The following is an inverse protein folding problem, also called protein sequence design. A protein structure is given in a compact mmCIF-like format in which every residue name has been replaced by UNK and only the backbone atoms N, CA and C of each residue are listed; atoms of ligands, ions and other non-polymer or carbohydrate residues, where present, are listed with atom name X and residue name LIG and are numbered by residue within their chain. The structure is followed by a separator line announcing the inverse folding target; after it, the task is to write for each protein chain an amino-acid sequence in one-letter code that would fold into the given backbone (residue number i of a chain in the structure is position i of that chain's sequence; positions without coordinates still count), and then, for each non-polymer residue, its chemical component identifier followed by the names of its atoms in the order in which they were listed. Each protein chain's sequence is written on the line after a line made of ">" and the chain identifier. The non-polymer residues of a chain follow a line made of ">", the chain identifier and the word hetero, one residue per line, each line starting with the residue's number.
data_IF_795263954086
#
_entry.id   IF_795263954086
#
_cell.length_a   1.000
_cell.length_b   1.000
_cell.length_c   1.000
_cell.angle_alpha   90.00
_cell.angle_beta   90.00
_cell.angle_gamma   90.00
#
_symmetry.space_group_name_H-M   'P 1'
#
loop_
_entity.id
_entity.type
_entity.pdbx_description
1 polymer ?
#
# COMPACT_ATOMS: atom_id res chain seq x y z
N UNK A 1 22.29 0.50 27.41
CA UNK A 1 21.86 -0.35 28.40
C UNK A 1 23.81 -1.03 28.53
N UNK A 2 24.46 -1.86 27.26
CA UNK A 2 25.51 -2.13 27.37
C UNK A 2 26.62 -1.72 27.90
N UNK A 3 26.73 -0.04 27.92
CA UNK A 3 27.57 0.65 28.41
C UNK A 3 27.29 0.26 29.99
N UNK A 4 26.51 0.68 30.79
CA UNK A 4 25.99 0.64 31.76
C UNK A 4 26.14 -1.29 32.44
N UNK A 5 26.50 -1.82 31.62
CA UNK A 5 26.23 -3.54 31.96
C UNK A 5 27.93 -3.38 31.67
N UNK A 6 29.46 -3.00 31.11
CA UNK A 6 30.03 -3.10 31.30
C UNK A 6 30.48 -2.17 32.35
N UNK A 7 30.14 -1.30 32.83
CA UNK A 7 30.30 0.00 33.96
C UNK A 7 30.00 -1.11 35.14
N UNK A 8 28.74 -2.40 35.20
CA UNK A 8 28.53 -2.72 36.85
C UNK A 8 29.28 -4.15 36.76
N UNK A 9 30.11 -4.28 35.83
CA UNK A 9 30.91 -5.61 35.52
C UNK A 9 32.11 -5.24 36.09
N UNK A 10 32.64 -4.03 35.60
CA UNK A 10 33.63 -3.41 36.37
C UNK A 10 33.68 -3.40 37.90
N UNK A 11 32.32 -2.68 37.99
CA UNK A 11 32.12 -2.27 39.48
C UNK A 11 31.92 -3.26 40.71
N UNK A 12 31.47 -4.72 40.27
CA UNK A 12 31.21 -5.42 40.49
C UNK A 12 32.68 -6.67 40.86
N UNK A 13 33.18 -6.24 40.08
CA UNK A 13 34.99 -6.86 40.03
C UNK A 13 35.69 -6.09 41.10
N UNK A 14 35.12 -4.86 41.61
CA UNK A 14 35.90 -4.09 42.59
C UNK A 14 35.28 -4.72 43.68
N UNK A 15 36.57 -4.53 44.78
CA UNK A 15 36.22 -5.09 45.97
C UNK A 15 35.13 -3.71 47.28
N UNK A 16 34.21 -4.79 46.82
CA UNK A 16 32.81 -3.54 47.11
C UNK A 16 32.14 -3.54 48.53
N UNK A 17 32.53 -5.13 48.95
CA UNK A 17 31.78 -5.81 49.86
C UNK A 17 32.93 -5.65 51.37
N UNK A 18 34.51 -5.35 51.35
CA UNK A 18 35.33 -5.02 52.35
C UNK A 18 35.83 -3.55 52.51
N UNK A 19 34.64 -3.07 53.14
CA UNK A 19 34.94 -1.62 53.60
C UNK A 19 35.91 -1.45 54.16
N UNK A 20 36.39 -2.63 55.25
CA UNK A 20 37.60 -2.13 56.31
C UNK A 20 39.00 -2.70 55.35
N UNK A 21 39.11 -3.57 54.48
CA UNK A 21 40.35 -4.07 53.01
C UNK A 21 40.39 -2.19 52.87
N UNK A 22 39.49 -1.65 52.40
CA UNK A 22 39.16 -0.50 51.56
C UNK A 22 39.64 0.64 52.58
N UNK A 23 39.47 0.87 53.89
CA UNK A 23 39.68 1.61 54.84
C UNK A 23 40.87 1.38 55.25
N UNK A 24 42.04 0.20 55.13
CA UNK A 24 43.12 -0.27 55.50
C UNK A 24 44.04 0.34 54.12
N UNK A 25 43.45 0.03 53.15
CA UNK A 25 44.35 0.17 52.11
C UNK A 25 44.57 1.83 52.15
N UNK A 26 43.36 2.31 52.17
CA UNK A 26 43.54 3.84 52.09
C UNK A 26 44.44 5.04 53.59
N UNK A 27 44.49 4.48 54.13
CA UNK A 27 45.01 4.41 55.31
C UNK A 27 46.78 3.90 55.57
N UNK A 28 47.05 3.38 54.22
CA UNK A 28 48.41 3.02 54.18
C UNK A 28 49.06 3.56 52.94
N UNK A 29 48.03 4.31 51.93
CA UNK A 29 48.35 5.73 51.26
C UNK A 29 48.15 6.75 51.33
N UNK A 30 49.29 7.51 50.69
CA UNK A 30 49.60 9.27 51.48
C UNK A 30 48.12 10.37 50.83
N UNK A 31 47.62 10.72 52.01
CA UNK A 31 46.13 11.51 52.34
C UNK A 31 46.15 12.68 50.84
N UNK A 32 47.18 13.14 50.24
CA UNK A 32 46.36 13.83 49.55
C UNK A 32 46.42 14.01 48.29
N UNK A 33 46.68 12.23 47.17
CA UNK A 33 46.05 12.17 46.00
C UNK A 33 47.21 11.38 45.49
N UNK A 34 46.11 9.76 45.43
CA UNK A 34 46.89 8.83 44.71
C UNK A 34 46.30 8.19 43.42
N UNK A 35 46.80 7.81 42.51
CA UNK A 35 46.57 6.84 41.46
C UNK A 35 45.57 5.59 41.94
N UNK A 36 44.31 5.63 41.29
CA UNK A 36 43.80 4.67 41.61
C UNK A 36 43.62 3.30 41.52
N UNK A 37 45.36 2.93 40.46
CA UNK A 37 46.12 2.10 40.44
C UNK A 37 46.75 1.30 41.84
N UNK A 38 47.21 2.14 42.44
CA UNK A 38 47.80 2.12 43.86
C UNK A 38 46.70 1.82 44.40
N UNK A 39 45.61 2.10 44.38
CA UNK A 39 44.69 1.54 45.87
C UNK A 39 44.25 0.01 45.33
N UNK A 40 44.19 -0.57 44.49
CA UNK A 40 44.23 -1.27 43.34
C UNK A 40 45.15 -3.00 43.82
N UNK A 41 46.28 -2.60 43.62
CA UNK A 41 47.56 -3.82 43.45
C UNK A 41 47.37 -3.54 45.32
N UNK A 42 47.23 -2.87 46.02
CA UNK A 42 47.42 -3.35 47.57
C UNK A 42 45.74 -4.64 48.16
N UNK A 43 44.39 -4.08 46.93
CA UNK A 43 43.40 -5.19 47.56
C UNK A 43 43.60 -6.29 47.18
N UNK A 44 44.06 -6.48 45.32
CA UNK A 44 44.71 -7.69 45.19
C UNK A 44 45.34 -8.74 45.73
N UNK A 45 46.50 -7.97 47.02
CA UNK A 45 47.31 -8.53 47.78
C UNK A 45 46.38 -9.11 48.68
N UNK A 46 45.27 -9.06 49.03
CA UNK A 46 44.91 -9.76 50.09
C UNK A 46 43.01 -10.55 49.82
N UNK A 47 43.05 -10.69 48.46
CA UNK A 47 41.75 -11.43 48.14
C UNK A 47 41.59 -11.59 46.70
N UNK A 48 41.65 -13.26 47.10
CA UNK A 48 41.64 -13.83 45.53
C UNK A 48 39.69 -13.59 44.95
N UNK A 49 39.29 -12.88 45.30
CA UNK A 49 37.88 -12.70 44.64
C UNK A 49 37.43 -11.82 43.62
N UNK A 50 37.81 -11.81 42.30
CA UNK A 50 38.14 -10.84 41.61
C UNK A 50 38.58 -11.05 40.04
N UNK A 51 38.14 -12.24 39.87
CA UNK A 51 38.67 -12.59 38.19
C UNK A 51 37.75 -11.54 37.53
N UNK A 52 38.05 -11.21 36.98
CA UNK A 52 37.14 -10.66 35.77
C UNK A 52 36.90 -11.29 34.06
N UNK A 53 35.44 -11.54 33.74
CA UNK A 53 35.77 -12.85 32.56
C UNK A 53 36.34 -11.43 31.50
N UNK A 54 37.49 -11.67 31.12
CA UNK A 54 37.90 -11.58 30.21
C UNK A 54 37.43 -11.13 28.68
N UNK A 55 36.95 -12.41 28.72
CA UNK A 55 36.70 -12.55 27.60
C UNK A 55 35.02 -11.90 26.82
N UNK A 56 34.43 -12.28 28.33
CA UNK A 56 33.07 -11.72 28.23
C UNK A 56 32.99 -9.88 28.42
N UNK A 57 34.24 -9.21 28.88
CA UNK A 57 34.29 -8.23 28.86
C UNK A 57 34.65 -7.38 27.60
N UNK A 58 35.57 -8.49 26.75
CA UNK A 58 36.67 -7.93 25.20
C UNK A 58 34.80 -8.50 24.63
N UNK A 59 34.10 -8.69 24.45
CA UNK A 59 33.08 -8.92 23.59
C UNK A 59 31.82 -7.66 24.00
N UNK A 60 32.06 -7.18 24.92
CA UNK A 60 30.68 -6.60 25.43
C UNK A 60 31.56 -5.12 25.18
N UNK A 61 32.69 -5.06 24.93
CA UNK A 61 33.56 -3.66 24.22
C UNK A 61 33.58 -3.68 23.01
N UNK A 62 33.66 -4.88 22.52
CA UNK A 62 33.74 -4.44 21.16
C UNK A 62 31.83 -4.79 20.24
N UNK A 63 30.87 -5.49 21.02
CA UNK A 63 30.17 -4.89 21.19
C UNK A 63 29.33 -3.04 20.99
N UNK A 64 29.88 -2.69 22.07
CA UNK A 64 29.53 -1.11 22.45
C UNK A 64 30.06 -0.42 21.39
N UNK A 65 31.69 -0.68 20.80
CA UNK A 65 32.17 -0.30 19.93
C UNK A 65 31.71 0.06 18.28
N UNK A 66 30.96 -1.73 17.85
CA UNK A 66 30.39 -1.85 16.84
C UNK A 66 29.12 -1.11 16.61
N UNK A 67 28.35 -0.82 17.87
CA UNK A 67 26.84 -0.19 18.09
C UNK A 67 27.26 1.54 17.82
N UNK A 68 28.17 1.75 18.32
CA UNK A 68 28.80 3.24 18.44
C UNK A 68 28.77 3.40 16.81
N UNK A 69 29.77 2.46 16.62
CA UNK A 69 30.14 2.91 14.56
C UNK A 69 28.87 2.42 13.90
N UNK A 70 27.58 1.92 14.38
CA UNK A 70 26.61 1.44 13.28
C UNK A 70 25.92 3.23 13.16
N UNK A 71 25.57 3.16 14.90
CA UNK A 71 25.02 4.55 15.17
C UNK A 71 25.27 5.81 14.02
N UNK A 72 26.50 6.10 14.62
CA UNK A 72 27.80 6.88 13.58
C UNK A 72 27.37 7.11 12.12
N UNK A 73 27.22 5.91 11.34
CA UNK A 73 26.90 5.40 10.04
C UNK A 73 25.58 5.69 9.55
N UNK A 74 24.71 5.32 10.92
CA UNK A 74 23.14 5.66 10.14
C UNK A 74 22.90 7.09 10.44
N UNK A 75 23.49 8.30 11.66
CA UNK A 75 22.79 9.23 11.65
C UNK A 75 24.02 10.72 11.23
N UNK A 76 25.16 10.56 11.20
CA UNK A 76 26.17 11.22 10.45
C UNK A 76 26.82 10.84 9.26
N UNK A 77 27.30 9.90 9.31
CA UNK A 77 28.19 9.07 8.43
C UNK A 77 29.51 10.22 7.71
N UNK A 78 30.08 9.85 6.97
CA UNK A 78 30.83 10.64 6.48
C UNK A 78 31.08 12.24 6.19
N UNK A 79 29.58 12.42 5.70
CA UNK A 79 29.51 13.67 5.24
C UNK A 79 28.20 14.44 5.64
N UNK A 80 28.56 14.05 6.96
CA UNK A 80 27.18 14.46 7.86
C UNK A 80 25.43 14.18 7.45
N UNK A 81 25.36 13.39 6.53
CA UNK A 81 24.12 13.33 5.81
C UNK A 81 23.65 11.88 6.47
N UNK A 82 24.18 11.19 7.04
CA UNK A 82 23.96 9.99 7.95
C UNK A 82 23.20 8.99 6.77
N UNK A 83 23.05 7.54 7.00
CA UNK A 83 22.14 7.04 5.72
C UNK A 83 20.99 7.58 5.14
N UNK A 84 21.37 7.39 3.98
CA UNK A 84 19.66 7.53 2.68
C UNK A 84 18.74 6.78 3.06
N UNK A 85 17.79 7.25 3.14
CA UNK A 85 16.48 6.43 3.73
C UNK A 85 15.50 5.95 2.56
N UNK A 86 16.35 6.19 0.86
CA UNK A 86 16.09 5.60 0.00
C UNK A 86 16.87 5.30 -1.00
N UNK A 87 17.11 4.35 -1.99
CA UNK A 87 17.71 4.52 -3.27
C UNK A 87 16.94 4.68 -4.08
N UNK A 88 17.61 5.30 -5.38
CA UNK A 88 16.97 5.40 -6.96
C UNK A 88 17.76 4.36 -7.78
N UNK A 89 16.99 3.76 -8.64
CA UNK A 89 17.28 3.03 -10.03
C UNK A 89 16.08 3.69 -11.23
N UNK A 90 16.63 4.61 -11.96
CA UNK A 90 16.26 5.25 -13.07
C UNK A 90 16.69 4.32 -14.60
N UNK A 91 15.68 4.13 -15.02
CA UNK A 91 15.81 3.11 -16.11
C UNK A 91 15.97 3.87 -17.43
N UNK A 92 16.59 3.32 -18.27
CA UNK A 92 16.65 4.27 -19.35
C UNK A 92 15.29 4.92 -20.62
N UNK A 93 15.09 6.10 -21.02
CA UNK A 93 14.22 6.41 -21.34
C UNK A 93 14.26 7.89 -20.74
N UNK A 94 12.96 8.48 -21.18
CA UNK A 94 12.38 10.07 -20.88
C UNK A 94 13.23 10.61 -19.84
N UNK A 95 13.07 9.47 -18.52
CA UNK A 95 13.67 10.27 -17.63
C UNK A 95 14.53 10.72 -17.54
N UNK A 96 15.89 9.85 -18.12
CA UNK A 96 17.49 9.78 -18.16
C UNK A 96 17.84 11.34 -18.67
N UNK A 97 16.64 12.12 -19.73
CA UNK A 97 17.25 13.47 -19.91
C UNK A 97 17.22 14.73 -19.34
N UNK A 98 16.82 14.35 -17.86
CA UNK A 98 16.67 15.31 -16.94
C UNK A 98 17.54 14.40 -15.61
N UNK A 99 17.01 13.50 -15.37
CA UNK A 99 17.88 12.78 -14.50
C UNK A 99 19.24 12.49 -14.49
N UNK A 100 19.98 12.20 -15.68
CA UNK A 100 21.31 12.71 -15.74
C UNK A 100 22.11 13.20 -16.74
N UNK A 101 21.94 14.45 -16.71
CA UNK A 101 22.15 16.19 -17.28
C UNK A 101 23.48 16.77 -16.33
N UNK A 102 24.50 15.79 -16.83
CA UNK A 102 25.45 16.73 -16.07
C UNK A 102 25.89 18.10 -17.04
N UNK A 103 26.11 19.19 -15.67
CA UNK A 103 26.50 18.98 -14.33
C UNK A 103 25.87 19.02 -13.00
N UNK A 104 24.16 19.20 -13.67
CA UNK A 104 23.17 19.03 -12.81
C UNK A 104 22.66 17.98 -12.33
N UNK A 105 23.24 18.01 -10.84
CA UNK A 105 22.14 16.25 -10.64
C UNK A 105 21.53 17.34 -9.19
N UNK A 106 20.12 16.76 -9.73
CA UNK A 106 18.97 17.26 -9.21
C UNK A 106 18.51 16.23 -7.87
N UNK A 107 19.49 15.48 -7.57
CA UNK A 107 19.11 13.97 -6.47
C UNK A 107 19.74 14.58 -5.41
N UNK A 108 19.56 14.23 -3.78
CA UNK A 108 19.72 14.51 -2.67
C UNK A 108 19.78 13.19 -2.01
N UNK A 109 19.99 11.92 -2.99
CA UNK A 109 19.89 10.49 -2.30
C UNK A 109 20.94 9.39 -3.15
N UNK A 110 21.37 8.52 -3.43
CA UNK A 110 21.96 7.57 -4.19
C UNK A 110 21.23 7.62 -5.64
N UNK A 111 21.63 7.84 -6.34
CA UNK A 111 21.01 7.71 -7.83
C UNK A 111 21.86 6.28 -9.05
N UNK A 112 21.22 5.53 -9.31
CA UNK A 112 21.95 4.95 -10.88
C UNK A 112 21.41 4.95 -11.49
N UNK A 113 21.49 5.07 -12.61
CA UNK A 113 20.90 5.63 -14.23
C UNK A 113 21.28 4.33 -14.55
N UNK A 114 20.57 3.43 -15.31
CA UNK A 114 20.62 2.55 -16.30
C UNK A 114 21.06 2.50 -18.05
N UNK A 115 21.94 2.47 -18.58
CA UNK A 115 22.15 2.90 -19.55
C UNK A 115 21.82 1.60 -20.27
N UNK A 116 21.89 0.42 -19.89
CA UNK A 116 22.23 -1.11 -20.61
C UNK A 116 20.28 -1.65 -20.80
N UNK A 117 19.43 -1.04 -20.13
CA UNK A 117 18.01 -1.17 -20.55
C UNK A 117 17.78 -2.57 -19.75
N UNK A 118 18.41 -3.33 -18.94
CA UNK A 118 17.91 -3.77 -17.68
C UNK A 118 17.89 -3.57 -16.08
N UNK A 119 16.99 -2.76 -15.93
CA UNK A 119 17.21 -1.72 -14.62
C UNK A 119 16.34 -3.06 -13.85
N UNK A 120 15.82 -3.59 -14.27
CA UNK A 120 15.09 -4.45 -13.10
C UNK A 120 15.89 -5.57 -12.15
N UNK A 121 17.25 -6.04 -13.08
CA UNK A 121 18.23 -6.72 -12.30
C UNK A 121 19.30 -5.90 -11.91
N UNK A 122 19.50 -4.95 -12.21
CA UNK A 122 20.20 -3.73 -11.86
C UNK A 122 19.80 -3.47 -10.72
N UNK A 123 18.24 -3.05 -10.47
CA UNK A 123 17.86 -2.57 -8.95
C UNK A 123 17.56 -4.20 -8.04
N UNK A 124 17.65 -5.44 -8.44
CA UNK A 124 17.61 -6.56 -7.94
C UNK A 124 19.34 -6.41 -6.84
N UNK A 125 19.92 -6.01 -7.67
CA UNK A 125 21.46 -6.31 -7.51
C UNK A 125 22.02 -5.26 -6.24
N UNK A 126 21.67 -3.96 -6.79
CA UNK A 126 21.31 -2.69 -5.63
C UNK A 126 20.46 -3.37 -4.39
N UNK A 127 19.96 -3.61 -4.53
CA UNK A 127 18.89 -3.95 -3.27
C UNK A 127 19.19 -5.15 -2.49
N UNK A 128 19.88 -6.42 -2.78
CA UNK A 128 20.60 -7.08 -2.25
C UNK A 128 22.13 -6.84 -1.55
N UNK A 129 22.76 -5.61 -2.62
CA UNK A 129 23.40 -5.09 -1.39
C UNK A 129 23.48 -4.48 -0.36
N UNK A 130 22.27 -3.70 -0.60
CA UNK A 130 21.97 -2.81 0.60
C UNK A 130 21.52 -3.74 1.96
N UNK A 131 20.55 -4.43 1.48
CA UNK A 131 19.73 -5.61 2.70
C UNK A 131 21.28 -6.46 3.03
N UNK A 132 22.22 -6.67 2.22
CA UNK A 132 23.35 -7.35 3.12
C UNK A 132 23.49 -6.06 4.47
N UNK A 133 23.84 -5.13 3.93
CA UNK A 133 24.28 -4.66 5.04
C UNK A 133 23.51 -4.03 5.97
N UNK A 134 22.13 -3.96 5.39
CA UNK A 134 21.25 -4.04 6.50
C UNK A 134 21.13 -4.59 7.89
N UNK A 135 21.20 -5.92 7.26
CA UNK A 135 21.08 -7.36 8.03
C UNK A 135 22.50 -7.65 8.94
N UNK A 136 23.35 -7.17 8.59
CA UNK A 136 25.02 -7.15 9.38
C UNK A 136 24.06 -5.83 10.60
N UNK A 137 23.92 -5.06 10.43
CA UNK A 137 23.39 -3.97 11.70
C UNK A 137 22.04 -4.57 12.50
N UNK A 138 21.16 -5.56 11.87
CA UNK A 138 20.27 -6.21 12.57
C UNK A 138 20.77 -7.26 13.13
N UNK A 139 21.63 -8.03 12.77
CA UNK A 139 22.30 -9.08 13.65
C UNK A 139 22.97 -8.29 14.68
N UNK A 140 23.76 -7.38 14.48
CA UNK A 140 24.77 -6.90 15.51
C UNK A 140 23.81 -6.42 17.04
N UNK A 141 22.16 -5.99 16.83
CA UNK A 141 21.46 -5.66 17.23
C UNK A 141 20.83 -6.81 18.29
N UNK A 142 20.30 -7.88 17.51
CA UNK A 142 19.77 -8.89 18.35
C UNK A 142 21.13 -9.89 18.53
N UNK A 143 22.50 -9.63 18.23
CA UNK A 143 23.61 -9.99 19.34
C UNK A 143 23.62 -9.31 20.69
N UNK A 144 23.54 -7.78 20.48
CA UNK A 144 23.52 -6.86 21.80
C UNK A 144 22.64 -7.64 22.66
N UNK A 145 21.26 -7.59 22.02
CA UNK A 145 20.02 -8.04 23.04
C UNK A 145 20.47 -9.40 24.15
N UNK A 146 20.58 -10.20 23.00
CA UNK A 146 20.91 -11.72 23.40
C UNK A 146 22.08 -11.50 24.44
N UNK A 147 23.28 -11.03 24.13
CA UNK A 147 24.32 -10.49 25.54
C UNK A 147 24.03 -10.33 26.56
N UNK A 148 22.64 -9.45 26.75
CA UNK A 148 21.88 -8.97 28.13
C UNK A 148 20.93 -9.69 28.44
N UNK A 149 20.55 -10.57 28.11
CA UNK A 149 19.63 -11.43 28.19
C UNK A 149 20.46 -12.93 28.80
N UNK A 150 21.14 -13.30 27.91
CA UNK A 150 22.15 -14.91 28.32
C UNK A 150 23.44 -15.08 27.33
N UNK A 151 24.39 -14.62 28.23
CA UNK A 151 25.91 -14.71 27.86
C UNK A 151 26.20 -15.56 26.96
N UNK A 152 25.96 -17.03 27.48
CA UNK A 152 26.28 -18.40 27.05
C UNK A 152 25.85 -18.55 25.59
N UNK A 153 24.58 -18.54 25.77
CA UNK A 153 23.53 -18.52 24.04
C UNK A 153 24.46 -17.48 23.64
N UNK A 154 24.64 -16.17 23.96
CA UNK A 154 25.36 -15.63 22.82
C UNK A 154 26.72 -15.61 22.00
N UNK A 155 27.56 -16.22 23.17
CA UNK A 155 28.67 -16.88 22.81
C UNK A 155 28.92 -17.66 21.51
N UNK A 156 27.81 -18.70 21.75
CA UNK A 156 26.94 -19.53 20.93
C UNK A 156 27.07 -19.05 19.53
N UNK A 157 25.86 -18.23 19.56
CA UNK A 157 25.29 -17.24 18.47
C UNK A 157 26.74 -17.05 17.43
N UNK A 158 27.43 -16.37 18.47
CA UNK A 158 28.34 -15.31 17.61
C UNK A 158 29.80 -16.27 17.21
N UNK A 159 29.82 -17.65 17.70
CA UNK A 159 30.50 -18.50 16.72
C UNK A 159 30.19 -18.86 15.43
N UNK A 160 29.16 -19.20 15.33
CA UNK A 160 28.59 -19.59 14.23
C UNK A 160 28.29 -18.43 12.90
N UNK A 161 28.17 -17.35 13.51
CA UNK A 161 28.21 -16.16 12.63
C UNK A 161 27.11 -16.15 11.39
N UNK A 162 25.84 -16.77 11.63
CA UNK A 162 25.05 -16.87 10.51
C UNK A 162 24.47 -15.68 10.91
N UNK A 163 23.80 -14.82 9.43
CA UNK A 163 23.13 -13.78 9.64
C UNK A 163 21.64 -14.41 9.04
N UNK A 164 20.53 -13.35 9.33
CA UNK A 164 19.70 -14.14 8.96
C UNK A 164 19.34 -13.66 7.74
N UNK A 165 18.57 -14.05 7.58
CA UNK A 165 17.68 -13.77 5.56
C UNK A 165 16.65 -12.55 5.81
N UNK A 166 16.41 -12.47 4.94
CA UNK A 166 15.50 -10.89 4.80
C UNK A 166 14.09 -11.49 5.36
N UNK A 167 13.07 -13.45 5.22
CA UNK A 167 12.66 -13.12 5.76
C UNK A 167 12.13 -14.04 7.06
N UNK A 168 13.32 -13.98 7.71
CA UNK A 168 13.79 -14.37 9.29
C UNK A 168 13.34 -12.73 9.89
N UNK A 169 13.35 -11.81 9.23
CA UNK A 169 13.32 -10.55 9.92
C UNK A 169 11.96 -10.60 10.83
N UNK A 170 11.68 -9.51 11.70
CA UNK A 170 10.40 -8.94 11.69
C UNK A 170 9.57 -7.92 11.39
N UNK A 171 8.50 -7.62 11.29
CA UNK A 171 8.11 -5.88 10.85
C UNK A 171 9.05 -4.88 10.92
N UNK A 172 9.17 -4.74 12.31
CA UNK A 172 10.59 -3.43 12.54
C UNK A 172 11.60 -3.71 12.11
N UNK A 173 12.16 -4.94 12.21
CA UNK A 173 13.41 -4.79 11.80
C UNK A 173 13.58 -4.56 10.09
N UNK A 174 12.28 -5.20 9.56
CA UNK A 174 12.13 -4.68 8.23
C UNK A 174 12.06 -3.33 7.61
N UNK A 175 11.67 -2.54 8.88
CA UNK A 175 11.26 -0.94 8.69
C UNK A 175 12.58 -0.49 8.36
N UNK A 176 13.83 -0.84 9.06
CA UNK A 176 15.24 -0.50 9.34
C UNK A 176 15.94 -0.75 8.10
N UNK A 177 15.33 -1.29 6.70
CA UNK A 177 15.93 -1.19 5.40
C UNK A 177 15.20 -0.16 4.74
N UNK A 178 16.00 0.81 4.31
CA UNK A 178 15.87 1.19 2.94
C UNK A 178 15.13 0.77 1.96
N UNK A 179 13.90 0.98 1.44
CA UNK A 179 13.70 0.73 0.11
C UNK A 179 14.55 1.54 -1.05
N UNK A 180 14.52 0.40 -2.47
CA UNK A 180 14.91 0.95 -3.58
C UNK A 180 13.90 1.01 -4.16
N UNK A 181 13.85 2.60 -4.75
CA UNK A 181 12.53 2.95 -6.05
C UNK A 181 13.22 3.03 -7.09
N UNK A 182 12.86 2.20 -8.41
CA UNK A 182 13.25 2.06 -9.20
C UNK A 182 11.85 2.93 -10.20
N UNK A 183 12.47 3.92 -11.18
CA UNK A 183 11.88 4.79 -11.98
C UNK A 183 12.34 4.46 -13.33
N UNK A 184 10.95 4.73 -14.14
CA UNK A 184 10.64 3.90 -15.35
C UNK A 184 9.23 4.49 -15.99
N UNK A 185 9.44 3.96 -17.59
CA UNK A 185 8.64 4.39 -18.33
C UNK A 185 7.93 2.90 -19.08
N UNK A 186 7.15 3.08 -19.56
CA UNK A 186 6.24 2.12 -20.10
C UNK A 186 7.40 1.36 -21.35
N UNK A 187 8.35 1.34 -21.48
CA UNK A 187 9.41 1.03 -22.52
C UNK A 187 10.00 -0.15 -21.66
N UNK A 188 10.09 0.24 -20.49
CA UNK A 188 10.96 -0.99 -19.66
C UNK A 188 10.15 -2.27 -19.54
N UNK A 189 8.74 -2.41 -20.10
CA UNK A 189 7.85 -3.75 -19.81
C UNK A 189 8.44 -4.00 -21.16
N UNK A 190 9.17 -3.75 -22.09
CA UNK A 190 9.65 -4.57 -23.17
C UNK A 190 10.81 -6.01 -22.77
N UNK A 191 11.58 -5.62 -21.79
CA UNK A 191 11.52 -6.78 -21.15
C UNK A 191 11.22 -7.74 -19.88
N UNK A 192 9.69 -8.21 -21.05
CA UNK A 192 8.91 -8.96 -20.01
C UNK A 192 9.45 -9.69 -18.43
N UNK A 193 10.76 -10.41 -18.99
CA UNK A 193 10.23 -11.22 -17.59
C UNK A 193 10.71 -10.51 -16.28
N UNK A 194 11.74 -9.53 -16.37
CA UNK A 194 12.22 -8.95 -15.47
C UNK A 194 11.27 -8.35 -14.05
N UNK A 195 10.35 -7.48 -15.10
CA UNK A 195 9.34 -6.78 -14.05
C UNK A 195 8.60 -7.78 -13.07
N UNK A 196 8.09 -8.81 -13.41
CA UNK A 196 6.81 -9.86 -12.98
C UNK A 196 8.00 -10.65 -11.96
N UNK A 197 9.25 -10.81 -12.40
CA UNK A 197 9.91 -11.72 -11.45
C UNK A 197 10.19 -10.65 -10.02
N UNK A 198 10.50 -9.14 -10.09
CA UNK A 198 10.53 -8.31 -9.34
C UNK A 198 9.45 -8.25 -8.28
N UNK A 199 8.35 -8.15 -9.39
CA UNK A 199 7.06 -7.76 -8.12
C UNK A 199 6.90 -8.89 -7.95
N UNK A 200 7.30 -10.27 -7.93
CA UNK A 200 6.86 -11.42 -7.36
C UNK A 200 8.11 -11.89 -5.76
N UNK A 201 9.01 -10.81 -5.97
CA UNK A 201 10.18 -11.24 -4.75
C UNK A 201 9.44 -10.56 -3.71
N UNK A 202 9.52 -11.18 -2.60
CA UNK A 202 9.45 -10.83 -1.13
C UNK A 202 10.35 -9.63 -0.95
N UNK A 203 10.66 -8.77 -1.50
CA UNK A 203 11.93 -7.70 -0.83
C UNK A 203 11.25 -6.47 -1.46
N UNK A 204 11.71 -5.34 -0.38
CA UNK A 204 11.39 -4.03 -0.54
C UNK A 204 11.25 -3.21 -1.30
N UNK A 205 11.28 -3.36 -2.77
CA UNK A 205 10.90 -2.54 -4.09
C UNK A 205 9.86 -2.09 -4.15
N UNK A 206 10.51 -0.71 -4.78
CA UNK A 206 8.70 0.18 -5.39
C UNK A 206 9.26 0.56 -6.83
N UNK A 207 8.17 0.44 -7.48
CA UNK A 207 8.44 0.90 -8.63
C UNK A 207 7.54 1.72 -9.16
N UNK A 208 7.60 2.56 -9.66
CA UNK A 208 7.72 3.51 -10.74
C UNK A 208 7.53 3.86 -11.88
N UNK A 209 6.23 3.44 -12.59
CA UNK A 209 6.03 3.85 -13.61
C UNK A 209 5.15 4.68 -14.11
N UNK A 210 5.76 5.82 -15.12
CA UNK A 210 4.89 6.57 -15.57
C UNK A 210 4.72 6.60 -17.04
N UNK A 211 3.90 6.64 -17.13
CA UNK A 211 3.07 6.71 -18.83
C UNK A 211 2.57 7.78 -19.01
N UNK A 212 2.35 7.52 -20.73
CA UNK A 212 2.03 9.11 -21.29
C UNK A 212 1.03 8.45 -22.19
N UNK A 213 0.47 7.33 -22.01
CA UNK A 213 -0.41 6.47 -22.89
C UNK A 213 0.00 6.31 -24.23
N UNK A 214 0.64 6.49 -24.86
CA UNK A 214 1.03 6.31 -26.23
C UNK A 214 0.67 4.57 -26.60
N UNK A 215 -0.16 4.63 -27.88
CA UNK A 215 -0.50 3.54 -27.95
C UNK A 215 0.27 2.81 -29.34
N UNK A 216 1.40 2.68 -29.37
CA UNK A 216 1.90 2.25 -30.47
C UNK A 216 3.27 0.73 -29.57
N UNK A 217 3.18 1.45 -28.38
CA UNK A 217 4.06 1.21 -27.67
C UNK A 217 3.80 0.32 -26.05
N UNK A 218 2.09 0.34 -26.42
CA UNK A 218 1.26 -0.42 -25.22
C UNK A 218 0.65 -1.70 -25.91
N UNK A 219 1.38 -2.43 -25.21
CA UNK A 219 1.21 -4.04 -25.54
C UNK A 219 0.69 -4.42 -24.65
N UNK A 220 0.60 -4.51 -23.26
CA UNK A 220 0.53 -4.69 -22.20
C UNK A 220 -0.15 -3.53 -20.49
N UNK A 221 -0.74 -4.58 -20.11
CA UNK A 221 -1.41 -3.68 -18.96
C UNK A 221 -0.35 -3.94 -17.88
N UNK A 222 0.36 -3.09 -17.07
CA UNK A 222 1.36 -3.84 -15.88
C UNK A 222 0.31 -3.56 -14.26
N UNK A 223 -0.51 -3.17 -15.01
CA UNK A 223 -1.37 -2.55 -13.20
C UNK A 223 -2.14 -4.12 -12.59
N UNK A 224 -2.96 -4.56 -14.88
CA UNK A 224 -3.71 -5.86 -14.70
C UNK A 224 -2.76 -6.80 -13.71
N UNK A 225 -1.25 -7.00 -14.97
CA UNK A 225 -0.81 -8.62 -14.61
C UNK A 225 -0.25 -8.59 -13.03
N UNK A 226 0.51 -7.21 -12.22
CA UNK A 226 0.71 -7.37 -11.24
C UNK A 226 -0.52 -7.47 -10.06
N UNK A 227 -1.74 -7.00 -10.65
CA UNK A 227 -2.76 -7.50 -10.09
C UNK A 227 -3.35 -8.98 -10.02
N UNK A 228 -2.88 -9.80 -10.85
CA UNK A 228 -3.24 -11.20 -11.60
C UNK A 228 -2.16 -12.12 -10.66
N UNK A 229 -1.11 -11.20 -10.15
CA UNK A 229 0.05 -11.63 -9.60
C UNK A 229 -0.18 -12.20 -8.23
N UNK A 230 -1.17 -11.26 -7.50
CA UNK A 230 -1.34 -10.79 -5.93
C UNK A 230 -0.44 -10.72 -5.01
N UNK A 231 0.94 -10.51 -5.29
CA UNK A 231 2.08 -10.14 -4.32
C UNK A 231 2.17 -8.96 -3.73
N UNK A 232 1.96 -8.11 -5.19
CA UNK A 232 2.35 -6.79 -4.90
C UNK A 232 1.24 -5.72 -4.23
N UNK A 233 1.67 -4.42 -3.94
CA UNK A 233 0.48 -3.30 -3.93
C UNK A 233 0.80 -2.90 -4.94
N UNK A 234 -0.93 -1.96 -5.84
CA UNK A 234 -0.63 -1.76 -7.17
C UNK A 234 -1.55 -0.50 -6.62
N UNK A 235 -0.94 0.72 -7.03
CA UNK A 235 -1.65 1.49 -7.50
C UNK A 235 -1.52 2.19 -8.73
N UNK A 236 -2.60 2.03 -9.58
CA UNK A 236 -2.79 2.80 -10.87
C UNK A 236 -3.80 4.75 -10.67
N UNK A 237 -2.85 5.71 -11.21
CA UNK A 237 -3.17 7.02 -10.31
C UNK A 237 -2.37 7.88 -11.34
N UNK A 238 -3.11 9.24 -11.08
CA UNK A 238 -2.64 10.40 -12.37
C UNK A 238 -2.72 11.63 -11.76
N UNK A 239 -1.65 12.77 -12.12
CA UNK A 239 -1.48 13.67 -12.00
C UNK A 239 -2.43 14.44 -11.95
N UNK A 240 -3.83 14.28 -12.13
CA UNK A 240 -4.92 14.96 -11.96
C UNK A 240 -5.87 14.71 -10.17
N UNK A 241 -5.07 13.84 -10.01
CA UNK A 241 -6.17 13.31 -8.72
C UNK A 241 -5.05 12.94 -7.57
N UNK A 242 -4.52 14.24 -6.86
CA UNK A 242 -3.58 14.35 -6.09
C UNK A 242 -3.82 13.51 -4.94
N UNK A 243 -4.71 13.89 -4.33
CA UNK A 243 -5.42 12.97 -3.17
C UNK A 243 -4.82 11.53 -3.28
N UNK A 244 -5.77 10.45 -4.35
CA UNK A 244 -5.14 9.76 -4.59
C UNK A 244 -4.10 9.10 -4.52
N UNK A 245 -3.04 9.86 -5.45
CA UNK A 245 -1.92 9.96 -5.37
C UNK A 245 -0.91 9.70 -4.67
N UNK A 246 -1.12 11.04 -3.49
CA UNK A 246 -0.66 10.95 -2.12
C UNK A 246 -0.76 9.78 -1.08
N UNK A 247 -2.22 9.50 -1.14
CA UNK A 247 -2.71 8.49 -0.14
C UNK A 247 -1.74 7.27 -0.71
N UNK A 248 -2.14 6.89 -1.80
CA UNK A 248 -1.37 5.57 -2.57
C UNK A 248 -0.10 5.33 -2.72
N UNK A 249 0.78 6.44 -2.85
CA UNK A 249 2.28 6.83 -2.95
C UNK A 249 2.30 6.04 -0.78
N UNK A 250 1.64 6.62 -0.25
CA UNK A 250 2.13 6.62 1.51
C UNK A 250 1.67 5.17 1.62
N UNK A 251 0.81 4.65 1.14
CA UNK A 251 -0.01 3.02 1.40
C UNK A 251 1.15 2.25 0.86
N UNK A 252 1.66 2.92 -0.88
CA UNK A 252 2.83 1.38 -1.28
C UNK A 252 4.05 1.46 -0.17
N UNK A 253 4.53 2.18 0.02
CA UNK A 253 5.66 2.88 1.06
C UNK A 253 5.86 2.00 2.54
N UNK A 254 4.38 2.18 2.96
CA UNK A 254 4.04 1.36 4.12
C UNK A 254 4.13 0.02 4.12
N UNK A 255 3.52 -0.48 2.67
CA UNK A 255 3.47 -1.85 1.96
C UNK A 255 4.66 -2.75 2.52
N UNK A 256 5.34 -3.58 3.31
CA UNK A 256 6.19 -4.70 3.93
C UNK A 256 6.47 -5.65 2.69
N UNK A 257 6.64 -5.05 1.32
CA UNK A 257 7.10 -5.53 0.01
C UNK A 257 7.34 -5.28 -0.93
N UNK A 258 7.07 -5.59 -2.32
CA UNK A 258 7.67 -5.14 -3.93
C UNK A 258 5.96 -4.16 -4.10
N UNK A 259 6.34 -3.15 -4.77
CA UNK A 259 4.70 -2.06 -5.06
C UNK A 259 4.98 -1.69 -6.31
N UNK A 260 3.69 -1.79 -7.63
CA UNK A 260 3.73 -0.73 -8.13
C UNK A 260 2.82 0.34 -8.79
N UNK A 261 3.60 1.29 -8.63
CA UNK A 261 2.75 2.77 -8.85
C UNK A 261 2.92 2.83 -10.14
N UNK A 262 2.08 3.30 -10.79
CA UNK A 262 1.72 3.52 -12.20
C UNK A 262 0.62 5.06 -12.40
N UNK A 263 1.74 6.02 -12.87
CA UNK A 263 1.24 7.02 -12.95
C UNK A 263 1.31 7.69 -14.13
N UNK A 264 0.08 8.45 -15.02
CA UNK A 264 -0.33 8.93 -15.91
C UNK A 264 0.08 10.57 -16.09
N UNK A 265 1.12 10.92 -16.99
CA UNK A 265 1.99 12.25 -16.91
C UNK A 265 1.74 12.40 -18.33
N UNK A 266 1.04 13.31 -18.25
CA UNK A 266 0.86 13.43 -20.12
C UNK A 266 1.68 14.73 -20.24
N UNK A 267 2.30 14.54 -21.66
CA UNK A 267 3.22 15.24 -22.31
C UNK A 267 2.92 16.34 -23.14
N UNK A 268 2.84 17.33 -22.89
CA UNK A 268 1.86 18.38 -23.52
C UNK A 268 2.45 18.82 -25.11
N UNK A 269 4.21 19.10 -24.69
CA UNK A 269 4.98 19.25 -26.33
C UNK A 269 4.42 17.83 -26.95
N UNK A 270 4.96 17.15 -26.63
CA UNK A 270 4.63 15.53 -27.54
C UNK A 270 3.29 15.10 -27.54
N UNK A 271 2.68 15.37 -27.38
CA UNK A 271 0.95 15.04 -27.39
C UNK A 271 0.37 15.96 -28.28
N UNK A 272 1.21 17.13 -28.27
CA UNK A 272 0.88 18.41 -29.22
C UNK A 272 -0.99 19.22 -28.63
N UNK A 273 -0.32 19.76 -27.35
CA UNK A 273 -1.28 19.93 -26.73
C UNK A 273 -0.61 21.57 -25.65
N UNK A 274 -1.82 22.27 -25.08
CA UNK A 274 -0.88 23.61 -24.49
C UNK A 274 -0.93 23.43 -23.02
N UNK A 275 0.73 23.43 -22.63
CA UNK A 275 0.97 23.11 -21.09
C UNK A 275 -0.31 23.66 -19.98
N UNK A 276 -0.77 24.66 -20.17
CA UNK A 276 -2.12 25.05 -19.08
C UNK A 276 -3.60 23.91 -19.08
N UNK A 277 -3.60 22.76 -20.37
CA UNK A 277 -4.24 22.08 -20.40
C UNK A 277 -3.93 20.35 -19.83
N UNK A 278 -2.70 20.43 -19.28
CA UNK A 278 -1.84 19.11 -18.35
C UNK A 278 -2.87 18.63 -17.56
N UNK A 279 -3.14 19.20 -16.54
CA UNK A 279 -4.02 18.68 -15.58
C UNK A 279 -5.12 18.41 -16.05
N UNK A 280 -5.98 18.98 -16.91
CA UNK A 280 -7.32 18.97 -17.63
C UNK A 280 -7.37 17.82 -18.65
N UNK A 281 -6.52 17.46 -19.10
CA UNK A 281 -5.99 16.40 -19.99
C UNK A 281 -5.53 15.10 -19.15
N UNK A 282 -5.14 14.94 -17.93
CA UNK A 282 -4.79 14.00 -17.28
C UNK A 282 -6.20 13.80 -16.77
N UNK A 283 -7.08 14.45 -16.25
CA UNK A 283 -8.05 14.27 -15.40
C UNK A 283 -9.37 13.75 -16.88
N UNK A 284 -9.60 14.05 -18.07
CA UNK A 284 -10.16 13.27 -18.70
C UNK A 284 -9.86 12.22 -19.48
N UNK A 285 -8.47 11.78 -18.93
CA UNK A 285 -7.64 10.41 -19.31
C UNK A 285 -8.89 9.67 -18.81
N UNK A 286 -8.80 9.66 -17.57
CA UNK A 286 -9.52 8.99 -16.20
C UNK A 286 -10.76 8.77 -16.82
N UNK A 287 -11.70 9.69 -16.55
CA UNK A 287 -13.02 10.10 -17.34
C UNK A 287 -13.02 9.61 -18.60
N UNK A 288 -12.45 9.73 -19.15
CA UNK A 288 -12.70 9.05 -20.30
C UNK A 288 -12.42 7.09 -20.41
N UNK A 289 -12.34 6.79 -19.46
CA UNK A 289 -11.60 5.27 -18.97
C UNK A 289 -10.46 4.99 -20.06
N UNK A 290 -9.70 6.05 -20.86
CA UNK A 290 -8.42 5.54 -21.10
C UNK A 290 -7.30 4.63 -20.02
N UNK A 291 -7.64 5.35 -18.65
CA UNK A 291 -7.00 5.22 -17.72
C UNK A 291 -7.58 5.34 -16.62
N UNK A 292 -8.36 4.07 -16.16
CA UNK A 292 -8.57 4.22 -15.03
C UNK A 292 -8.55 4.18 -13.58
N UNK A 293 -8.95 4.93 -12.57
CA UNK A 293 -7.85 4.90 -11.48
C UNK A 293 -8.55 3.28 -10.95
N UNK A 294 -7.30 3.17 -10.03
CA UNK A 294 -7.54 1.72 -8.98
C UNK A 294 -6.37 1.43 -7.80
N UNK A 295 -6.46 0.95 -7.07
CA UNK A 295 -5.66 0.63 -5.79
C UNK A 295 -5.71 -0.87 -5.32
N UNK A 296 -4.98 -1.59 -5.24
CA UNK A 296 -4.71 -2.91 -5.04
C UNK A 296 -3.35 -3.07 -3.49
N UNK A 297 -4.38 -3.39 -2.51
CA UNK A 297 -3.51 -4.50 -1.15
C UNK A 297 -3.58 -5.54 -1.13
N UNK A 298 -2.64 -6.55 -1.57
CA UNK A 298 -2.81 -7.77 -1.08
C UNK A 298 -2.99 -8.45 0.41
N UNK A 299 -2.25 -7.55 1.21
CA UNK A 299 -2.55 -7.52 2.64
C UNK A 299 -3.77 -6.88 3.57
N UNK A 300 -4.55 -6.17 2.61
CA UNK A 300 -5.90 -5.67 2.93
C UNK A 300 -6.81 -6.67 3.21
N UNK A 301 -7.91 -6.57 4.48
CA UNK A 301 -8.79 -7.89 4.97
C UNK A 301 -10.36 -8.14 3.68
N UNK A 302 -10.70 -8.93 3.96
CA UNK A 302 -11.55 -9.87 2.96
C UNK A 302 -10.96 -10.33 1.97
N UNK A 303 -11.72 -10.59 0.89
CA UNK A 303 -11.83 -11.21 -0.57
C UNK A 303 -10.95 -10.86 -1.37
N UNK A 304 -10.06 -11.22 -2.30
CA UNK A 304 -9.65 -11.00 -3.52
C UNK A 304 -10.47 -9.14 -4.23
N UNK A 305 -11.45 -9.57 -4.27
CA UNK A 305 -12.85 -8.57 -4.81
C UNK A 305 -12.45 -7.45 -4.31
N UNK A 306 -12.72 -7.25 -2.37
CA UNK A 306 -13.01 -6.76 -1.42
C UNK A 306 -11.58 -5.71 -1.19
N UNK A 307 -10.24 -5.97 -1.78
CA UNK A 307 -8.77 -5.64 -1.76
C UNK A 307 -8.48 -4.43 -2.54
N UNK A 308 -9.68 -4.34 -3.87
CA UNK A 308 -9.42 -3.52 -5.20
C UNK A 308 -10.94 -2.70 -4.81
N UNK A 309 -10.01 -1.44 -4.92
CA UNK A 309 -10.23 0.06 -5.04
C UNK A 309 -10.63 0.92 -5.96
N UNK A 310 -11.63 1.14 -6.48
CA UNK A 310 -11.81 2.08 -7.84
C UNK A 310 -12.35 3.45 -7.72
N UNK A 311 -11.88 3.41 -6.00
CA UNK A 311 -12.12 5.03 -5.71
C UNK A 311 -11.12 6.45 -6.85
N UNK A 312 -11.30 7.68 -6.70
CA UNK A 312 -11.32 8.81 -7.43
C UNK A 312 -11.71 8.40 -9.15
N UNK A 313 -12.41 7.31 -9.75
CA UNK A 313 -13.58 7.56 -10.85
C UNK A 313 -15.42 7.62 -10.44
N UNK A 314 -15.24 8.37 -11.31
CA UNK A 314 -16.68 8.93 -11.09
C UNK A 314 -17.42 7.87 -12.20
N UNK A 315 -19.41 7.88 -11.78
CA UNK A 315 -19.82 7.48 -12.34
C UNK A 315 -19.86 5.52 -12.08
N UNK A 316 -19.25 5.14 -11.15
CA UNK A 316 -18.47 3.48 -11.19
C UNK A 316 -19.62 2.92 -11.86
N UNK A 317 -20.69 2.54 -11.65
CA UNK A 317 -21.70 1.73 -12.28
C UNK A 317 -21.87 2.06 -13.67
N UNK A 318 -21.44 3.03 -14.55
CA UNK A 318 -21.85 2.66 -15.70
C UNK A 318 -20.39 2.74 -16.51
N UNK A 319 -20.47 2.08 -18.14
CA UNK A 319 -19.12 2.15 -19.08
C UNK A 319 -18.62 3.03 -18.93
N UNK A 320 -19.13 4.32 -19.69
CA UNK A 320 -18.60 5.68 -20.04
C UNK A 320 -19.42 7.12 -18.74
N UNK A 321 -18.83 8.03 -18.78
CA UNK A 321 -19.23 8.94 -18.18
C UNK A 321 -20.26 9.54 -18.73
N UNK A 322 -21.06 10.77 -18.29
CA UNK A 322 -22.16 11.40 -18.91
C UNK A 322 -21.38 12.57 -19.24
N UNK A 323 -21.07 13.27 -20.06
CA UNK A 323 -20.41 14.92 -20.26
C UNK A 323 -21.75 15.20 -21.08
N UNK A 324 -22.42 16.29 -20.49
CA UNK A 324 -23.48 17.44 -21.55
C UNK A 324 -24.30 16.05 -22.16
N UNK A 325 -25.07 15.35 -20.90
CA UNK A 325 -25.83 14.35 -21.39
C UNK A 325 -25.23 13.66 -22.96
N UNK A 326 -24.09 13.22 -23.37
CA UNK A 326 -23.73 12.75 -24.05
C UNK A 326 -22.08 11.75 -23.30
N UNK A 327 -21.85 10.12 -23.68
CA UNK A 327 -21.06 9.59 -23.72
C UNK A 327 -19.51 10.15 -23.84
N UNK A 328 -18.96 10.37 -22.48
CA UNK A 328 -17.52 10.41 -22.59
C UNK A 328 -16.38 9.54 -22.75
N UNK A 329 -16.21 9.11 -24.13
CA UNK A 329 -15.35 7.93 -24.90
C UNK A 329 -13.76 8.62 -24.78
N UNK A 330 -12.75 7.38 -25.23
CA UNK A 330 -11.46 7.60 -25.25
C UNK A 330 -11.14 8.24 -26.51
N UNK A 331 -12.18 8.19 -27.38
CA UNK A 331 -12.19 8.89 -28.49
C UNK A 331 -12.59 10.49 -28.41
N UNK A 332 -13.07 10.92 -27.92
CA UNK A 332 -13.74 12.22 -27.34
C UNK A 332 -12.22 12.53 -26.42
N UNK A 333 -11.26 11.79 -25.83
CA UNK A 333 -10.03 12.47 -25.21
C UNK A 333 -9.12 12.17 -26.15
N UNK A 334 -8.74 11.14 -27.26
CA UNK A 334 -7.97 11.48 -28.03
C UNK A 334 -8.02 12.48 -29.36
N UNK A 335 -8.93 12.94 -29.16
CA UNK A 335 -9.64 14.03 -30.60
C UNK A 335 -8.83 15.45 -30.09
N UNK A 336 -8.55 15.52 -29.08
CA UNK A 336 -8.33 16.73 -28.02
C UNK A 336 -6.13 16.67 -27.95
N UNK A 337 -6.05 15.64 -28.71
CA UNK A 337 -4.29 15.15 -28.84
C UNK A 337 -3.84 15.27 -30.36
N UNK A 338 -2.84 16.17 -30.63
CA UNK A 338 -2.69 16.24 -32.15
C UNK A 338 -2.14 14.78 -32.55
N UNK A 339 -1.16 14.46 -31.99
CA UNK A 339 -0.36 12.78 -31.54
C UNK A 339 -1.64 11.79 -32.36
N UNK A 340 -2.95 11.78 -32.10
CA UNK A 340 -3.81 10.69 -32.68
C UNK A 340 -4.97 11.56 -33.65
N UNK A 341 -4.18 12.65 -34.54
CA UNK A 341 -5.06 13.38 -35.26
C UNK A 341 -5.30 12.17 -36.30
N UNK A 342 -4.65 11.80 -36.59
CA UNK A 342 -4.56 10.55 -38.01
C UNK A 342 -5.28 9.96 -37.86
N UNK A 343 -6.40 9.66 -36.59
CA UNK A 343 -7.17 8.64 -36.44
C UNK A 343 -8.63 9.20 -36.49
N UNK A 344 -8.56 10.70 -36.96
CA UNK A 344 -10.20 11.24 -37.52
C UNK A 344 -10.04 11.78 -38.40
N UNK A 345 -11.05 11.79 -39.11
CA UNK A 345 -11.68 12.23 -40.28
C UNK A 345 -12.49 13.53 -39.98
N UNK A 346 -12.42 14.71 -40.65
CA UNK A 346 -13.41 16.00 -40.49
C UNK A 346 -14.42 15.80 -41.40
N UNK A 347 -15.61 15.63 -40.86
CA UNK A 347 -16.79 15.28 -41.36
C UNK A 347 -17.35 16.69 -41.51
N UNK A 348 -17.47 17.68 -40.86
CA UNK A 348 -18.34 19.15 -41.29
C UNK A 348 -19.41 19.72 -39.61
N UNK A 349 -20.65 19.73 -40.53
CA UNK A 349 -21.83 19.93 -39.46
C UNK A 349 -21.93 18.96 -38.69
N UNK A 350 -22.49 18.98 -37.52
CA UNK A 350 -23.42 17.81 -36.67
C UNK A 350 -24.49 17.53 -37.37
N UNK A 351 -24.32 16.38 -37.67
CA UNK A 351 -25.82 15.24 -37.95
C UNK A 351 -26.00 14.80 -37.12
N UNK A 352 -27.09 14.78 -36.75
CA UNK A 352 -27.92 13.76 -35.58
C UNK A 352 -27.82 12.49 -35.83
N UNK A 353 -27.86 12.16 -37.02
CA UNK A 353 -28.20 10.91 -38.02
C UNK A 353 -26.65 9.95 -37.58
N UNK A 354 -25.79 10.41 -37.52
CA UNK A 354 -24.42 10.14 -37.15
C UNK A 354 -24.47 9.22 -35.69
N UNK A 355 -23.93 7.76 -35.89
CA UNK A 355 -23.76 6.88 -34.42
C UNK A 355 -22.59 7.37 -33.95
N UNK A 356 -23.02 7.33 -32.81
CA UNK A 356 -21.93 7.65 -31.81
C UNK A 356 -21.25 6.17 -31.43
N UNK A 357 -20.11 6.51 -30.79
CA UNK A 357 -18.52 5.61 -30.41
C UNK A 357 -19.16 4.42 -29.79
N UNK A 358 -20.24 4.59 -28.81
CA UNK A 358 -21.22 3.54 -28.35
C UNK A 358 -22.25 2.27 -29.14
N UNK A 359 -22.56 3.29 -30.01
CA UNK A 359 -23.24 2.74 -30.99
C UNK A 359 -22.18 1.39 -31.95
N UNK A 360 -21.27 1.87 -32.31
CA UNK A 360 -20.82 1.71 -33.20
C UNK A 360 -19.74 0.12 -32.07
N UNK A 361 -19.76 0.07 -31.07
CA UNK A 361 -19.35 -0.80 -30.53
C UNK A 361 -20.48 -1.93 -29.77
N UNK A 362 -21.49 -1.40 -29.96
CA UNK A 362 -22.84 -2.63 -30.09
C UNK A 362 -23.00 -2.95 -31.54
N UNK A 363 -22.92 -2.31 -32.39
CA UNK A 363 -23.46 -2.89 -33.97
C UNK A 363 -21.68 -2.27 -35.06
N UNK A 364 -20.63 -3.15 -34.88
CA UNK A 364 -19.73 -2.71 -35.72
C UNK A 364 -20.16 -2.77 -37.48
N UNK A 365 -21.49 -2.46 -38.11
CA UNK A 365 -21.56 -2.07 -39.29
C UNK A 365 -21.83 -0.36 -39.30
N UNK A 366 -21.75 -0.19 -38.39
CA UNK A 366 -22.21 1.42 -38.55
C UNK A 366 -20.75 1.81 -38.57
N UNK A 367 -21.08 3.41 -39.29
CA UNK A 367 -19.53 4.33 -39.04
C UNK A 367 -19.46 5.00 -37.46
N UNK A 368 -19.02 5.52 -36.65
CA UNK A 368 -18.61 6.18 -35.11
C UNK A 368 -18.06 7.43 -35.60
N UNK A 369 -19.02 8.48 -35.31
CA UNK A 369 -18.31 9.74 -34.80
C UNK A 369 -18.14 10.52 -33.53
N UNK A 370 -17.35 10.78 -33.51
CA UNK A 370 -17.12 12.06 -32.18
C UNK A 370 -17.74 13.41 -32.39
N UNK A 371 -17.71 14.62 -31.72
CA UNK A 371 -18.04 15.79 -31.53
C UNK A 371 -17.25 16.47 -31.10
N UNK A 372 -16.90 17.46 -31.32
CA UNK A 372 -15.93 18.72 -30.61
C UNK A 372 -16.01 20.15 -31.09
N UNK A 373 -16.49 21.31 -30.50
CA UNK A 373 -16.34 22.37 -30.98
C UNK A 373 -17.21 22.73 -32.33
N UNK A 374 -18.61 22.22 -31.94
CA UNK A 374 -19.67 22.28 -32.90
C UNK A 374 -19.60 21.68 -34.13
N UNK A 375 -18.26 20.48 -34.43
CA UNK A 375 -18.04 19.75 -35.88
C UNK A 375 -18.12 18.12 -35.42
N UNK A 376 -18.15 17.50 -36.01
CA UNK A 376 -18.20 16.13 -36.34
C UNK A 376 -16.95 15.54 -37.04
N UNK A 377 -16.48 14.68 -36.30
CA UNK A 377 -15.11 13.77 -36.48
C UNK A 377 -15.43 12.36 -37.10
N UNK A 378 -15.10 11.52 -37.97
CA UNK A 378 -15.61 10.26 -37.88
C UNK A 378 -14.30 9.70 -37.32
N UNK A 379 -14.47 8.83 -36.45
CA UNK A 379 -13.43 8.15 -36.18
C UNK A 379 -13.20 6.89 -36.81
N UNK A 380 -11.60 6.59 -37.01
CA UNK A 380 -11.34 5.45 -37.57
C UNK A 380 -11.31 4.17 -37.07
N UNK A 381 -11.87 3.09 -38.00
CA UNK A 381 -11.79 1.56 -37.22
C UNK A 381 -10.73 1.20 -36.12
N UNK A 382 -9.29 1.44 -36.50
CA UNK A 382 -7.95 1.33 -35.61
C UNK A 382 -8.34 1.75 -34.02
N UNK A 383 -8.82 3.54 -33.94
CA UNK A 383 -8.76 3.75 -32.77
C UNK A 383 -10.28 2.87 -31.69
N UNK A 384 -11.09 2.87 -32.78
CA UNK A 384 -12.14 2.31 -32.47
C UNK A 384 -12.00 0.99 -31.11
N UNK A 385 -10.97 -0.03 -32.14
CA UNK A 385 -10.88 -1.18 -31.15
C UNK A 385 -9.64 -0.79 -30.08
N UNK A 386 -9.41 0.35 -29.86
CA UNK A 386 -8.84 0.90 -28.75
C UNK A 386 -9.94 1.13 -27.60
N UNK A 387 -10.68 2.10 -28.36
CA UNK A 387 -12.15 2.32 -27.23
C UNK A 387 -12.98 0.93 -26.71
N UNK A 388 -13.17 -0.29 -27.46
CA UNK A 388 -13.59 -1.45 -27.23
C UNK A 388 -12.27 -2.69 -25.92
N UNK A 389 -11.29 -1.87 -26.09
CA UNK A 389 -10.05 -2.89 -25.12
C UNK A 389 -10.07 -1.93 -24.07
N UNK A 390 -10.29 -0.63 -23.69
CA UNK A 390 -10.52 0.40 -22.82
C UNK A 390 -11.85 -0.26 -22.03
N UNK A 391 -13.03 -0.16 -23.07
CA UNK A 391 -14.18 -0.76 -22.29
C UNK A 391 -14.52 -1.91 -21.32
N UNK A 392 -13.49 -3.00 -22.06
CA UNK A 392 -13.18 -4.19 -21.48
C UNK A 392 -12.62 -3.90 -20.79
N UNK A 393 -10.92 -3.55 -19.98
CA UNK A 393 -10.78 -3.36 -19.17
C UNK A 393 -11.40 -2.79 -17.77
N UNK A 394 -11.99 -1.83 -18.06
CA UNK A 394 -13.20 -1.41 -17.27
C UNK A 394 -14.22 -2.16 -16.90
N UNK A 395 -14.27 -2.42 -17.65
CA UNK A 395 -15.31 -4.22 -17.17
C UNK A 395 -14.98 -4.87 -16.01
N UNK A 396 -13.49 -5.05 -16.64
CA UNK A 396 -13.04 -6.30 -15.38
C UNK A 396 -12.67 -5.88 -14.30
N UNK A 397 -12.24 -4.76 -14.43
CA UNK A 397 -11.91 -4.21 -12.88
C UNK A 397 -13.57 -3.80 -12.20
N UNK A 398 -14.37 -3.33 -12.71
CA UNK A 398 -16.01 -3.36 -12.17
C UNK A 398 -16.07 -4.74 -11.57
N UNK A 399 -16.19 -6.00 -12.17
CA UNK A 399 -16.30 -7.16 -12.19
C UNK A 399 -15.08 -7.98 -10.79
N UNK A 400 -14.07 -7.44 -11.17
CA UNK A 400 -12.84 -7.89 -10.10
C UNK A 400 -13.08 -6.84 -8.59
N UNK A 401 -13.53 -6.00 -8.75
CA UNK A 401 -13.46 -4.78 -7.61
C UNK A 401 -15.13 -5.66 -6.64
N UNK A 402 -15.98 -6.62 -7.56
CA UNK A 402 -16.97 -7.01 -7.26
C UNK A 402 -18.55 -5.68 -6.85
N UNK A 403 -17.91 -5.11 -7.88
CA UNK A 403 -19.76 -3.77 -8.59
C UNK A 403 -20.52 -4.69 -9.11
N UNK A 404 -19.89 -4.97 -10.47
CA UNK A 404 -20.97 -5.51 -11.12
C UNK A 404 -20.93 -6.93 -10.95
N UNK A 405 -21.32 -8.06 -10.63
CA UNK A 405 -21.32 -9.42 -10.57
C UNK A 405 -22.40 -9.92 -10.46
N UNK A 406 -22.90 -11.18 -11.22
CA UNK A 406 -24.26 -12.02 -11.52
C UNK A 406 -24.97 -12.38 -10.14
N UNK A 407 -23.50 -13.10 -9.56
CA UNK A 407 -24.43 -13.13 -7.70
C UNK A 407 -24.77 -11.91 -7.27
N UNK A 408 -24.48 -10.46 -7.17
CA UNK A 408 -24.89 -9.76 -6.34
C UNK A 408 -26.60 -9.43 -6.68
N UNK A 409 -27.01 -8.83 -8.18
CA UNK A 409 -28.55 -9.42 -8.46
C UNK A 409 -29.74 -10.13 -8.70
N UNK A 410 -28.78 -11.92 -8.17
CA UNK A 410 -29.29 -12.87 -7.56
C UNK A 410 -29.39 -12.94 -6.31
N UNK A 411 -28.58 -12.47 -5.61
CA UNK A 411 -28.33 -12.34 -3.73
C UNK A 411 -29.27 -11.03 -3.32
N UNK A 412 -29.55 -10.26 -3.99
CA UNK A 412 -30.41 -8.58 -3.56
C UNK A 412 -31.88 -9.50 -4.03
N UNK A 413 -32.35 -10.19 -5.15
CA UNK A 413 -33.55 -10.44 -5.04
C UNK A 413 -33.95 -11.54 -4.21
N UNK A 414 -33.12 -12.44 -3.63
CA UNK A 414 -33.03 -13.56 -3.01
C UNK A 414 -33.39 -12.82 -1.53
N UNK A 415 -32.56 -11.89 -0.70
CA UNK A 415 -32.56 -11.07 0.28
C UNK A 415 -33.70 -10.39 0.00
N UNK A 416 -34.03 -9.77 -0.79
CA UNK A 416 -35.67 -8.91 -0.71
C UNK A 416 -36.50 -9.98 -0.62
N UNK A 417 -36.35 -11.10 -1.01
CA UNK A 417 -37.69 -12.32 -1.22
C UNK A 417 -37.11 -12.95 0.58
N UNK A 418 -36.22 -13.31 0.97
CA UNK A 418 -36.75 -13.65 2.77
C UNK A 418 -36.95 -11.98 3.72
N UNK A 419 -37.01 -10.87 2.84
CA UNK A 419 -37.18 -9.89 3.71
C UNK A 419 -38.54 -9.70 3.32
N UNK A 420 -39.27 -9.94 2.27
CA UNK A 420 -40.67 -10.13 1.95
C UNK A 420 -41.09 -11.44 2.67
N UNK A 421 -40.57 -12.22 3.08
CA UNK A 421 -41.33 -13.49 3.68
C UNK A 421 -41.05 -13.37 4.92
N UNK A 422 -40.81 -12.79 5.70
CA UNK A 422 -40.01 -12.32 7.16
C UNK A 422 -41.48 -11.59 7.86
N UNK A 423 -41.44 -10.67 6.51
CA UNK A 423 -42.55 -9.41 6.94
C UNK A 423 -43.85 -10.51 6.85
N UNK A 424 -44.08 -10.77 6.25
CA UNK A 424 -45.67 -11.91 5.79
C UNK A 424 -45.43 -12.78 7.54
N UNK A 425 -44.68 -13.35 7.34
CA UNK A 425 -44.45 -14.36 8.69
C UNK A 425 -44.81 -13.33 10.12
N UNK A 426 -44.42 -12.30 10.50
CA UNK A 426 -44.74 -11.14 11.03
C UNK A 426 -45.99 -10.60 11.25
N UNK A 427 -46.74 -10.44 9.93
CA UNK A 427 -48.09 -9.61 9.57
C UNK A 427 -48.96 -10.80 10.33
N UNK A 428 -49.12 -12.74 9.94
CA UNK A 428 -49.38 -13.25 10.05
C UNK A 428 -49.53 -13.73 11.36
N UNK A 429 -48.92 -13.67 11.96
CA UNK A 429 -48.84 -13.78 13.30
C UNK A 429 -49.07 -12.67 14.59
N UNK A 430 -49.11 -11.45 14.08
CA UNK A 430 -49.58 -10.08 14.61
C UNK A 430 -51.20 -9.92 14.23
N UNK A 431 -51.53 -10.97 13.08
CA UNK A 431 -53.04 -10.97 12.53
C UNK A 431 -53.81 -12.04 13.50
N UNK A 432 -52.78 -13.44 13.96
CA UNK A 432 -53.21 -14.34 14.88
C UNK A 432 -53.43 -13.76 16.46
N UNK A 433 -52.79 -13.00 16.53
CA UNK A 433 -52.56 -12.47 18.16
C UNK A 433 -53.82 -11.20 18.08
N UNK A 434 -54.11 -10.68 17.86
CA UNK A 434 -55.11 -9.20 17.08
C UNK A 434 -56.61 -10.32 17.17
N UNK A 435 -56.87 -11.44 16.26
CA UNK A 435 -57.53 -12.29 16.44
C UNK A 435 -57.81 -13.16 17.66
N UNK A 436 -56.99 -13.17 18.43
CA UNK A 436 -56.80 -14.09 19.72
C UNK A 436 -57.15 -13.30 20.45
N UNK A 437 -57.25 -11.47 20.66
CA UNK A 437 -57.34 -10.89 21.42
C UNK A 437 -58.83 -10.19 21.54
N UNK A 438 -59.01 -10.21 19.95
CA UNK A 438 -60.95 -9.96 19.82
C UNK A 438 -61.58 -10.83 20.25
N UNK A 439 -61.06 -12.51 20.23
CA UNK A 439 -62.28 -12.89 20.80
C UNK A 439 -62.11 -13.55 21.78
N UNK A 440 -60.97 -13.41 23.09
CA UNK A 440 -60.72 -13.15 24.13
C UNK A 440 -61.73 -12.26 24.91
N UNK A 441 -61.64 -10.72 23.97
CA UNK A 441 -62.72 -9.48 24.58
C UNK A 441 -64.08 -9.98 24.11
N UNK A 442 -64.52 -10.67 23.37
CA UNK A 442 -66.04 -10.98 23.08
C UNK A 442 -66.26 -12.15 23.76
N UNK A 443 -65.11 -13.02 24.45
CA UNK A 443 -65.65 -13.79 25.57
C UNK A 443 -66.35 -12.77 26.93
N UNK A 444 -65.35 -12.29 26.90
CA UNK A 444 -65.17 -11.64 28.22
C UNK A 444 -66.63 -10.48 28.24
N UNK A 445 -66.66 -10.01 27.27
CA UNK A 445 -68.01 -8.94 27.08
C UNK A 445 -69.14 -9.88 27.22
N UNK A 446 -69.38 -10.94 26.82
CA UNK A 446 -70.23 -11.88 26.69
C UNK A 446 -70.58 -12.76 28.26
N UNK A 447 -69.16 -12.78 28.97
CA UNK A 447 -69.41 -13.30 30.44
C UNK A 447 -70.13 -11.59 30.91
N UNK A 448 -69.99 -10.43 30.68
CA UNK A 448 -70.02 -9.45 31.74
C UNK A 448 -71.79 -9.03 31.56
N UNK A 449 -71.75 -9.77 29.98
CA UNK A 449 -73.39 -9.49 29.98
C UNK A 449 -74.22 -10.04 30.01
N UNK A 450 -73.67 -11.40 30.55
CA UNK A 450 -74.33 -12.57 30.98
C UNK A 450 -74.94 -12.56 32.57
N UNK A 451 -73.54 -11.70 33.16
CA UNK A 451 -73.81 -11.35 34.61
C UNK A 451 -74.46 -9.93 34.67
N UNK A 452 -74.55 -9.18 33.76
CA UNK A 452 -75.36 -7.77 34.38
C UNK A 452 -76.70 -8.52 34.09
N UNK A 453 -76.90 -8.87 32.79
CA UNK A 453 -78.34 -9.53 32.63
C UNK A 453 -78.83 -10.47 33.77
N UNK A 454 -78.27 -11.38 34.45
CA UNK A 454 -78.26 -12.29 35.48
C UNK A 454 -78.46 -11.08 36.70
N UNK A 455 -77.82 -10.01 36.83
CA UNK A 455 -78.18 -9.05 38.06
C UNK A 455 -79.10 -8.71 37.73
N UNK A 456 -80.02 -7.54 36.76
CA UNK A 456 -81.19 -7.12 36.32
C UNK A 456 -82.39 -8.23 36.56
N UNK A 457 -82.27 -9.34 36.29
CA UNK A 457 -83.36 -10.71 36.58
C UNK A 457 -83.20 -10.96 37.72
N UNK A 458 -82.17 -10.63 38.71
CA UNK A 458 -82.09 -10.99 40.55
C UNK A 458 -82.88 -9.84 40.79
N UNK A 459 -82.56 -8.58 40.39
CA UNK A 459 -83.26 -7.17 40.78
C UNK A 459 -84.86 -7.26 40.80
N UNK A 460 -85.06 -7.67 39.17
CA UNK A 460 -86.70 -7.76 38.60
C UNK A 460 -87.10 -8.64 39.49
N UNK A 461 -86.63 -9.97 40.18
CA UNK A 461 -87.13 -10.79 40.82
C UNK A 461 -87.45 -10.68 42.06
N UNK A 462 -86.74 -9.60 42.84
CA UNK A 462 -87.24 -8.75 43.91
C UNK A 462 -85.84 -9.26 45.33
N UNK A 463 -84.83 -10.18 45.03
CA UNK A 463 -84.05 -10.33 45.45
C UNK A 463 -82.76 -9.43 45.53
N UNK A 464 -83.46 -8.02 46.20
CA UNK A 464 -81.79 -7.20 46.84
C UNK A 464 -82.04 -7.15 48.19
N UNK A 465 -80.94 -7.84 49.10
CA UNK A 465 -81.03 -7.42 50.38
C UNK A 465 -79.26 -7.01 50.24
#
# INVERSE_FOLDING_TARGET
>A
KITKNIEDTLAHALPSDDLKALATALNAINPNKAPLSALTEQIESSTEQGLIDANKLRRLVKISQDLQKLHWQLTDGEHGLGRSRLSLAIAPGTLTDWAGHWPDNPFQVPVTIDMNGDTANLAIGLLEGQLRKAIEGVALLRQAHLELKNPDAANRAAKLAILPDWNELSREEQQFCPPLLMLGNDNILTSKTSLNQLLNLNLPIKVILFTDLDIETRRLEPSLLALAQNKAYVLQTSISHTEHFMQGVKEAFAFAGPALIYVYTPSPDRHGFTSENTITRANEAVNSRMFPLFKYNPNAEGVFGSRISLEGNSELDKIWISQQDKPFTPANWALNELRFANYFVSDGEINPSHNTVVDYLADKSKTAFVTKDEQQWQVRPEFLTICKERMQIWRTLQELAGLVTPFTADLETRLTQQVADKHQTELDSLKQEYEAKIKNLRTEMEAEMTARVKSNLMDLAGYSD
#
